data_IF_793677827226
#
_entry.id   IF_793677827226
#
_cell.length_a   1.000
_cell.length_b   1.000
_cell.length_c   1.000
_cell.angle_alpha   90.00
_cell.angle_beta   90.00
_cell.angle_gamma   90.00
#
_symmetry.space_group_name_H-M   'P 1'
#
loop_
_entity.id
_entity.type
_entity.pdbx_description
1 polymer ?
#
# COMPACT_ATOMS: atom_id res chain seq x y z
N UNK A 1 -16.93 19.92 -14.38
CA UNK A 1 -17.49 18.83 -12.67
C UNK A 1 -16.56 19.31 -11.81
N UNK A 2 -16.10 19.88 -11.14
CA UNK A 2 -15.33 20.04 -9.95
C UNK A 2 -15.00 18.67 -9.08
N UNK A 3 -14.46 17.91 -9.59
CA UNK A 3 -13.81 16.50 -8.74
C UNK A 3 -13.24 16.70 -7.55
N UNK A 4 -14.68 17.17 -6.63
CA UNK A 4 -14.45 16.83 -5.01
C UNK A 4 -13.27 15.92 -4.13
N UNK A 5 -12.67 16.27 -3.81
CA UNK A 5 -11.26 15.34 -3.24
C UNK A 5 -12.34 14.79 -2.42
N UNK A 6 -12.88 13.36 -2.58
CA UNK A 6 -13.59 12.75 -1.55
C UNK A 6 -12.55 12.23 -0.34
N UNK A 7 -12.38 12.12 0.50
CA UNK A 7 -11.93 11.80 1.57
C UNK A 7 -13.23 10.70 2.45
N UNK A 8 -12.58 9.26 1.82
CA UNK A 8 -13.21 8.34 2.65
C UNK A 8 -13.06 7.54 3.55
N UNK A 9 -13.79 7.04 4.56
CA UNK A 9 -13.11 6.73 6.12
C UNK A 9 -13.57 4.82 5.62
N UNK A 10 -12.84 4.05 6.07
CA UNK A 10 -12.67 2.52 5.85
C UNK A 10 -13.26 2.00 7.24
N UNK A 11 -14.44 1.44 7.32
CA UNK A 11 -14.79 0.86 8.28
C UNK A 11 -14.46 -0.72 8.54
N UNK A 12 -13.86 -1.27 9.83
CA UNK A 12 -13.92 -2.03 9.98
C UNK A 12 -11.64 -2.26 9.87
N UNK A 13 -11.17 -1.13 9.25
CA UNK A 13 -9.89 -1.08 9.26
C UNK A 13 -9.02 -1.12 10.63
N UNK A 14 -8.34 -1.89 11.39
CA UNK A 14 -7.67 -1.56 12.08
C UNK A 14 -6.25 -1.04 11.48
N UNK A 15 -5.78 0.19 12.53
CA UNK A 15 -4.39 0.63 12.29
C UNK A 15 -3.33 -0.38 12.67
N UNK A 16 -2.16 -0.40 12.22
CA UNK A 16 -1.04 -1.23 12.70
C UNK A 16 -0.58 -0.63 13.20
N UNK A 17 -0.41 0.41 13.47
CA UNK A 17 0.42 1.23 14.42
C UNK A 17 -0.06 1.68 15.96
N UNK A 18 -1.50 1.77 15.93
CA UNK A 18 -2.08 1.90 17.36
C UNK A 18 -3.45 1.05 17.78
N UNK A 19 -3.12 -0.12 16.76
CA UNK A 19 -4.75 -1.48 16.90
C UNK A 19 -5.80 -0.41 17.18
N UNK A 20 -6.40 0.51 16.60
CA UNK A 20 -7.35 1.13 16.39
C UNK A 20 -8.08 0.77 15.04
N UNK A 21 -9.91 0.37 15.64
CA UNK A 21 -10.77 -0.13 14.59
C UNK A 21 -11.13 1.48 14.12
N UNK A 22 -11.24 1.26 13.06
CA UNK A 22 -12.25 1.97 12.38
C UNK A 22 -11.85 3.79 12.52
N UNK A 23 -10.56 3.79 12.16
CA UNK A 23 -9.38 4.97 12.33
C UNK A 23 -9.27 5.33 10.95
N UNK A 24 -9.18 4.85 9.74
CA UNK A 24 -8.01 4.27 8.58
C UNK A 24 -9.02 5.49 7.75
N UNK A 25 -8.34 6.86 7.30
CA UNK A 25 -9.24 7.74 5.88
C UNK A 25 -8.50 7.43 4.77
N UNK A 26 -9.15 7.29 3.86
CA UNK A 26 -8.45 7.08 2.42
C UNK A 26 -8.67 8.68 1.66
N UNK A 27 -7.65 8.54 0.88
CA UNK A 27 -7.95 10.42 0.11
C UNK A 27 -6.68 10.06 -0.93
N UNK A 28 -7.52 11.29 -1.66
CA UNK A 28 -6.55 10.67 -2.89
C UNK A 28 -5.73 12.29 -3.08
N UNK A 29 -4.53 11.95 -2.81
CA UNK A 29 -3.53 13.54 -3.30
C UNK A 29 -2.72 13.29 -4.41
N UNK A 30 -3.18 14.41 -5.52
CA UNK A 30 -1.95 14.30 -6.09
C UNK A 30 -1.75 13.30 -7.78
N UNK A 31 -3.75 12.44 -7.53
CA UNK A 31 -3.57 11.51 -8.05
C UNK A 31 -3.30 10.03 -7.66
N UNK A 32 -3.20 10.07 -6.48
CA UNK A 32 -1.75 8.91 -5.65
C UNK A 32 -3.41 8.39 -4.09
N UNK A 33 -3.82 7.41 -4.03
CA UNK A 33 -4.31 7.12 -2.94
C UNK A 33 -3.36 6.72 -1.59
N UNK A 34 -3.89 7.52 -0.83
CA UNK A 34 -3.25 7.86 0.57
C UNK A 34 -4.03 7.49 1.24
N UNK A 35 -3.82 7.18 2.68
CA UNK A 35 -4.66 6.50 4.06
C UNK A 35 -4.15 6.89 5.01
N UNK A 36 -4.62 7.45 5.96
CA UNK A 36 -3.99 8.19 7.13
C UNK A 36 -5.37 7.70 8.14
N UNK A 37 -4.25 7.43 9.52
CA UNK A 37 -5.09 7.28 11.01
C UNK A 37 -4.88 8.52 11.63
N UNK A 38 -6.57 9.07 11.72
CA UNK A 38 -7.10 9.93 12.56
C UNK A 38 -6.56 9.88 14.24
N UNK A 39 -6.00 8.79 14.32
CA UNK A 39 -5.58 8.50 15.96
C UNK A 39 -4.80 8.82 16.36
N UNK A 40 -3.43 8.30 15.56
CA UNK A 40 -2.13 8.24 15.83
C UNK A 40 -1.75 8.83 14.76
N UNK A 41 -2.18 9.30 13.60
CA UNK A 41 -1.10 10.10 12.44
C UNK A 41 -0.48 9.35 11.48
N UNK A 42 -0.82 8.17 11.60
CA UNK A 42 -0.03 7.10 10.47
C UNK A 42 -0.80 7.25 9.01
N UNK A 43 -0.25 7.95 8.24
CA UNK A 43 0.15 7.52 6.96
C UNK A 43 0.67 6.77 6.11
N UNK A 44 0.14 6.35 5.21
CA UNK A 44 0.38 5.18 3.76
C UNK A 44 0.02 5.70 3.03
N UNK A 45 0.85 5.77 1.35
CA UNK A 45 0.94 6.19 0.77
C UNK A 45 0.75 4.71 -0.40
N UNK A 46 -0.96 4.38 -0.80
CA UNK A 46 -0.76 3.21 -1.80
C UNK A 46 -0.07 2.96 -3.09
N UNK A 47 1.22 3.37 -3.13
CA UNK A 47 1.84 3.70 -4.42
C UNK A 47 3.09 2.64 -4.25
N UNK A 48 2.97 1.21 -3.12
CA UNK A 48 4.13 0.48 -3.48
C UNK A 48 3.50 -0.69 -3.06
N UNK A 49 2.21 -0.97 -3.31
CA UNK A 49 2.04 -2.25 -2.61
C UNK A 49 1.90 -3.20 -4.33
N UNK A 50 1.97 -2.91 -5.14
CA UNK A 50 2.38 -3.53 -6.62
C UNK A 50 3.83 -4.35 -6.59
N UNK A 51 4.95 -3.26 -6.08
CA UNK A 51 6.31 -4.07 -6.45
C UNK A 51 6.64 -4.75 -5.09
N UNK A 52 6.08 -4.86 -4.33
CA UNK A 52 6.66 -5.89 -3.25
C UNK A 52 6.25 -7.12 -3.59
N UNK A 53 5.63 -7.62 -4.27
CA UNK A 53 5.20 -8.96 -4.58
C UNK A 53 6.11 -9.14 -6.02
N UNK A 54 6.87 -8.81 -6.09
CA UNK A 54 8.21 -8.86 -7.60
C UNK A 54 9.30 -9.43 -6.90
N UNK A 55 10.04 -9.11 -5.65
CA UNK A 55 10.76 -9.62 -5.21
C UNK A 55 10.84 -11.08 -4.84
N UNK A 56 10.91 -11.98 -6.30
CA UNK A 56 10.77 -13.49 -5.87
C UNK A 56 12.61 -13.80 -5.50
N UNK A 57 12.98 -13.97 -4.21
CA UNK A 57 14.17 -13.73 -3.71
C UNK A 57 14.77 -15.53 -3.94
N UNK A 58 14.48 -15.99 -5.03
CA UNK A 58 14.85 -17.30 -5.66
C UNK A 58 15.14 -17.96 -6.85
N UNK A 59 15.69 -16.85 -7.60
CA UNK A 59 16.70 -17.13 -9.14
C UNK A 59 18.07 -17.60 -8.68
N UNK A 60 17.71 -19.08 -8.96
CA UNK A 60 18.85 -20.10 -9.09
C UNK A 60 19.21 -20.53 -9.84
N UNK A 61 20.11 -19.79 -10.63
CA UNK A 61 20.97 -19.68 -11.83
C UNK A 61 21.19 -21.24 -11.82
N UNK A 62 20.30 -22.48 -12.70
CA UNK A 62 21.13 -23.63 -13.41
C UNK A 62 20.87 -23.39 -14.73
N UNK A 63 22.04 -23.40 -15.44
CA UNK A 63 22.29 -23.36 -16.74
C UNK A 63 23.70 -23.73 -17.05
N UNK A 64 24.66 -24.56 -16.69
CA UNK A 64 25.53 -24.79 -17.12
C UNK A 64 25.59 -25.95 -18.33
N UNK A 65 25.76 -25.07 -19.32
CA UNK A 65 25.93 -25.28 -20.97
C UNK A 65 27.18 -26.18 -21.13
N UNK A 66 27.51 -27.46 -21.19
CA UNK A 66 28.31 -28.21 -22.00
C UNK A 66 28.12 -28.81 -23.45
N UNK A 67 28.81 -27.93 -23.94
CA UNK A 67 28.79 -28.16 -25.58
C UNK A 67 29.70 -30.15 -25.79
N UNK A 68 29.21 -30.94 -26.33
CA UNK A 68 30.00 -31.82 -27.77
C UNK A 68 29.76 -31.04 -28.47
#
# INVERSE_FOLDING_TARGET
MQKRMKRRFIAGAVCPKCQAVDTITLFMENNVEKLECVKCGYSEAQTDQEVKTATRPKENVIGVFKPD
#
